data_IF_355367330000
#
_entry.id   IF_355367330000
#
_cell.length_a   1.000
_cell.length_b   1.000
_cell.length_c   1.000
_cell.angle_alpha   90.00
_cell.angle_beta   90.00
_cell.angle_gamma   90.00
#
_symmetry.space_group_name_H-M   'P 1'
#
loop_
_entity.id
_entity.type
_entity.pdbx_description
1 polymer ?
#
# COMPACT_ATOMS: atom_id res chain seq x y z
N UNK A 1 3.04 5.85 -3.85
CA UNK A 1 2.99 6.28 -2.47
C UNK A 1 1.92 7.18 -2.16
N UNK A 2 1.72 8.65 -2.47
CA UNK A 2 0.98 9.85 -2.19
C UNK A 2 -0.21 9.62 -3.14
N UNK A 3 -0.34 8.46 -3.59
CA UNK A 3 -1.63 8.40 -4.30
C UNK A 3 -2.60 7.88 -3.51
N UNK A 4 -3.80 8.58 -3.18
CA UNK A 4 -4.71 8.72 -2.49
C UNK A 4 -6.10 7.55 -3.14
N UNK A 5 -5.80 7.65 -4.47
CA UNK A 5 -7.10 6.89 -4.89
C UNK A 5 -6.94 5.30 -5.38
N UNK A 6 -5.86 5.15 -4.62
CA UNK A 6 -5.51 3.81 -3.71
C UNK A 6 -6.48 3.13 -2.30
N UNK A 7 -6.73 4.61 -1.83
CA UNK A 7 -7.90 4.13 -0.81
C UNK A 7 -9.02 3.83 -1.25
N UNK A 8 -10.15 2.68 -0.42
CA UNK A 8 -11.57 2.94 -1.06
C UNK A 8 -12.30 4.19 -0.78
N UNK A 9 -12.26 4.71 0.05
CA UNK A 9 -12.62 6.12 0.38
C UNK A 9 -11.64 7.27 -0.12
N UNK A 10 -10.82 6.63 -0.83
CA UNK A 10 -10.22 8.38 -1.47
C UNK A 10 -9.28 9.51 -0.41
N UNK A 11 -9.11 8.81 0.90
CA UNK A 11 -8.76 9.51 1.79
C UNK A 11 -6.98 9.56 2.48
N UNK A 12 -6.43 8.15 2.27
CA UNK A 12 -5.57 7.91 2.70
C UNK A 12 -4.43 7.54 1.67
N UNK A 13 -3.35 7.95 1.56
CA UNK A 13 -2.54 7.19 1.00
C UNK A 13 -1.27 6.73 1.94
N UNK A 14 0.13 6.03 1.45
CA UNK A 14 1.20 5.47 2.33
C UNK A 14 1.10 6.74 2.99
N UNK A 15 1.95 7.77 2.61
CA UNK A 15 2.31 9.22 2.91
C UNK A 15 1.54 9.59 4.03
N UNK A 16 0.33 9.18 4.05
CA UNK A 16 -0.83 9.82 4.99
C UNK A 16 0.06 9.53 6.57
N UNK A 17 0.55 7.70 6.48
CA UNK A 17 0.92 7.36 8.53
C UNK A 17 2.67 7.46 7.88
N UNK A 18 3.14 7.42 7.03
CA UNK A 18 4.75 7.47 6.77
C UNK A 18 5.57 8.36 6.46
N UNK A 19 5.11 9.43 7.40
CA UNK A 19 6.00 10.86 7.37
C UNK A 19 6.97 10.68 6.50
N UNK A 20 7.58 11.74 5.34
CA UNK A 20 8.95 11.61 5.73
C UNK A 20 9.96 12.52 6.08
N UNK A 21 9.31 13.83 6.93
CA UNK A 21 10.23 14.51 7.81
C UNK A 21 10.33 13.46 9.24
N UNK A 22 10.07 12.98 9.33
CA UNK A 22 9.95 11.78 10.55
C UNK A 22 9.98 10.20 10.16
N UNK A 23 11.30 10.36 9.92
CA UNK A 23 12.02 9.02 9.51
C UNK A 23 10.78 7.87 8.88
N UNK A 24 9.80 8.50 7.98
CA UNK A 24 8.51 7.63 7.89
C UNK A 24 7.43 6.98 8.25
N UNK A 25 7.34 7.74 9.25
CA UNK A 25 6.16 7.03 10.78
C UNK A 25 5.70 8.52 10.86
N UNK A 26 4.79 8.60 11.76
CA UNK A 26 3.45 9.31 12.02
C UNK A 26 3.71 10.12 13.76
N UNK A 27 4.17 9.47 14.31
CA UNK A 27 4.84 9.85 16.06
C UNK A 27 3.38 9.73 16.44
N UNK A 28 2.55 8.62 16.24
CA UNK A 28 1.18 8.16 16.94
C UNK A 28 1.52 6.70 17.62
N UNK A 29 0.85 6.42 19.02
CA UNK A 29 0.46 5.15 19.54
C UNK A 29 0.52 4.05 18.67
N UNK A 30 -0.72 4.41 17.59
CA UNK A 30 -1.82 3.72 16.82
C UNK A 30 -1.94 4.40 15.16
N UNK A 31 -1.54 4.24 14.50
CA UNK A 31 -1.59 4.62 13.18
C UNK A 31 -3.34 4.73 12.64
N UNK A 32 -3.78 5.94 11.68
CA UNK A 32 -5.06 6.40 11.51
C UNK A 32 -4.84 6.16 10.22
N UNK A 33 -5.63 5.11 9.44
CA UNK A 33 -6.12 5.15 7.93
C UNK A 33 -7.26 5.66 7.80
N UNK A 34 -8.17 5.09 6.82
CA UNK A 34 -9.66 4.77 6.62
C UNK A 34 -9.86 4.72 8.13
N UNK A 35 -9.33 3.81 9.17
CA UNK A 35 -9.47 3.72 10.00
C UNK A 35 -8.64 3.38 11.54
N UNK A 36 -9.10 3.65 12.77
CA UNK A 36 -7.46 3.52 13.66
C UNK A 36 -7.03 2.51 13.87
N UNK A 37 -5.95 1.96 13.87
CA UNK A 37 -5.45 0.59 13.82
C UNK A 37 -5.18 0.24 14.79
N UNK A 38 -4.57 -1.22 15.60
CA UNK A 38 -4.20 -1.60 17.14
C UNK A 38 -2.86 -1.48 17.23
N UNK A 39 -1.41 -0.99 16.10
CA UNK A 39 -0.56 -0.78 16.16
C UNK A 39 0.10 0.49 15.46
N UNK A 40 1.50 1.00 16.80
CA UNK A 40 1.58 2.48 15.97
C UNK A 40 2.63 1.92 14.23
N UNK A 41 2.87 2.80 13.50
CA UNK A 41 3.04 3.16 12.17
C UNK A 41 4.65 2.50 12.44
N UNK A 42 5.05 1.80 11.78
CA UNK A 42 6.42 1.14 11.83
C UNK A 42 7.25 2.19 10.73
N UNK A 43 8.42 3.05 10.82
CA UNK A 43 9.32 3.42 10.16
C UNK A 43 9.34 2.74 9.04
N UNK A 44 9.64 3.36 7.95
CA UNK A 44 10.33 2.59 6.54
C UNK A 44 11.81 3.26 6.12
N UNK A 45 12.61 4.25 7.01
CA UNK A 45 14.26 4.89 7.01
C UNK A 45 14.58 3.60 7.07
N UNK A 46 15.84 3.08 6.43
CA UNK A 46 16.35 1.92 6.28
C UNK A 46 16.05 0.82 5.80
N UNK A 47 14.57 0.40 5.69
CA UNK A 47 14.21 -0.78 5.23
C UNK A 47 14.12 -1.83 4.46
N UNK A 48 15.34 -0.97 3.52
CA UNK A 48 15.66 -1.92 2.60
C UNK A 48 16.38 -2.53 2.69
N UNK A 49 17.29 -2.36 3.75
CA UNK A 49 18.14 -3.44 4.73
C UNK A 49 17.77 -4.62 5.39
N UNK A 50 16.36 -4.26 5.87
CA UNK A 50 15.23 -5.51 6.69
C UNK A 50 15.41 -7.06 5.59
N UNK A 51 15.96 -8.17 6.41
CA UNK A 51 15.39 -9.38 6.38
C UNK A 51 14.06 -9.48 6.62
N UNK A 52 13.45 -9.21 7.29
CA UNK A 52 11.75 -9.75 8.01
C UNK A 52 11.16 -8.34 8.16
N UNK A 53 9.87 -8.40 7.79
CA UNK A 53 8.81 -7.02 7.85
C UNK A 53 7.85 -7.70 8.84
N UNK A 54 7.55 -6.72 8.70
CA UNK A 54 6.20 -6.54 10.32
C UNK A 54 6.63 -6.39 11.32
N UNK A 55 6.00 -6.15 12.44
CA UNK A 55 6.23 -6.12 13.98
C UNK A 55 6.34 -7.71 14.63
N UNK A 56 6.06 -8.81 13.83
CA UNK A 56 5.78 -10.16 14.07
C UNK A 56 7.10 -10.86 12.86
N UNK A 57 7.25 -10.02 11.73
CA UNK A 57 8.60 -10.73 11.40
C UNK A 57 7.78 -11.40 10.05
N UNK A 58 6.75 -11.76 9.84
CA UNK A 58 5.67 -12.71 8.99
C UNK A 58 5.87 -12.56 7.17
N UNK A 59 6.50 -11.18 7.37
CA UNK A 59 6.78 -11.62 5.66
C UNK A 59 8.46 -10.93 5.17
N UNK A 60 8.68 -11.99 4.01
CA UNK A 60 10.37 -12.08 3.48
C UNK A 60 10.44 -11.14 2.54
N UNK A 61 9.39 -10.12 1.97
CA UNK A 61 9.52 -9.11 1.17
C UNK A 61 9.00 -7.83 1.57
N UNK A 62 9.36 -6.60 0.91
CA UNK A 62 8.58 -5.40 0.76
C UNK A 62 7.30 -5.64 -0.08
N UNK A 63 7.31 -6.02 -1.34
CA UNK A 63 6.24 -6.44 -1.92
C UNK A 63 4.68 -7.17 -1.08
N UNK A 64 5.55 -8.17 -0.27
CA UNK A 64 4.55 -9.21 0.24
C UNK A 64 4.09 -8.61 1.31
N UNK A 65 4.89 -7.77 1.72
CA UNK A 65 4.17 -6.87 2.80
C UNK A 65 3.23 -5.74 2.48
N UNK A 66 3.65 -4.76 1.66
CA UNK A 66 2.66 -3.52 0.84
C UNK A 66 1.12 -4.16 0.92
N UNK A 67 1.12 -5.60 0.31
CA UNK A 67 -0.08 -5.96 -0.19
C UNK A 67 -1.07 -5.62 1.55
N UNK A 68 -0.41 -5.77 2.44
CA UNK A 68 -1.61 -5.85 3.75
C UNK A 68 -2.02 -4.88 3.97
N UNK A 69 -1.56 -3.86 3.94
CA UNK A 69 -1.82 -2.09 3.58
C UNK A 69 -2.69 -1.92 3.30
N UNK A 70 -2.56 -2.44 2.08
CA UNK A 70 -3.36 -1.95 0.75
C UNK A 70 -4.82 -3.00 1.16
N UNK A 71 -4.53 -4.12 1.64
CA UNK A 71 -6.06 -5.03 1.62
C UNK A 71 -6.89 -4.70 3.14
N UNK A 72 -6.03 -3.98 3.82
CA UNK A 72 -6.83 -3.79 4.94
C UNK A 72 -7.43 -2.61 5.60
N UNK A 73 -9.08 -3.17 6.04
CA UNK A 73 -10.44 -2.00 6.17
C UNK A 73 -9.89 -0.99 6.54
N UNK A 74 -9.03 -1.02 7.64
CA UNK A 74 -8.66 0.35 8.40
C UNK A 74 -7.33 1.31 8.08
N UNK A 75 -6.26 0.91 6.99
CA UNK A 75 -5.56 1.27 6.47
C UNK A 75 -6.44 2.04 4.38
N UNK A 76 -6.16 1.20 4.07
CA UNK A 76 -6.48 1.69 2.27
C UNK A 76 -7.87 0.70 1.87
N UNK A 77 -7.76 -0.45 2.58
CA UNK A 77 -9.63 -0.82 2.67
C UNK A 77 -9.80 -1.58 1.49
N UNK A 78 -8.95 -1.92 0.46
CA UNK A 78 -8.75 -2.03 -1.08
C UNK A 78 -9.17 -3.29 -1.63
N UNK A 79 -8.94 -4.22 -2.69
CA UNK A 79 -8.18 -5.42 -2.77
C UNK A 79 -7.55 -5.43 -4.19
N UNK A 80 -6.76 -6.65 -4.67
CA UNK A 80 -6.51 -7.10 -5.62
C UNK A 80 -6.71 -6.34 -6.66
N UNK A 81 -7.81 -7.04 -7.15
CA UNK A 81 -9.02 -7.09 -8.52
C UNK A 81 -9.39 -5.59 -8.97
N UNK A 82 -9.24 -4.96 -7.65
CA UNK A 82 -9.47 -3.39 -7.71
C UNK A 82 -8.73 -2.52 -8.07
N UNK A 83 -7.13 -3.38 -7.52
CA UNK A 83 -5.99 -2.34 -7.39
C UNK A 83 -5.76 -3.06 -8.92
N UNK A 84 -5.60 -3.92 -9.43
CA UNK A 84 -5.44 -4.59 -11.02
C UNK A 84 -6.01 -3.23 -12.22
N UNK A 85 -7.58 -3.51 -11.55
CA UNK A 85 -8.11 -2.47 -12.38
C UNK A 85 -7.95 -1.00 -12.57
N UNK A 86 -7.25 -0.25 -10.87
CA UNK A 86 -6.88 0.78 -10.93
C UNK A 86 -5.18 1.25 -11.56
N UNK A 87 -4.86 0.39 -11.74
CA UNK A 87 -3.72 0.62 -12.45
C UNK A 87 -4.42 0.27 -14.04
N UNK A 88 -4.55 -0.29 -14.52
CA UNK A 88 -4.77 -0.20 -15.58
C UNK A 88 -5.46 0.98 -16.41
N UNK A 89 -6.61 1.23 -15.65
CA UNK A 89 -7.25 2.40 -15.89
C UNK A 89 -6.10 3.84 -15.86
N UNK A 90 -5.36 3.64 -14.51
CA UNK A 90 -4.76 5.13 -14.24
C UNK A 90 -3.39 5.24 -14.92
N UNK A 91 -2.80 3.95 -14.89
CA UNK A 91 -1.38 4.06 -15.12
C UNK A 91 -0.93 2.85 -16.22
N UNK A 92 -2.12 1.97 -17.01
CA UNK A 92 -1.75 1.31 -18.08
C UNK A 92 -0.52 1.74 -18.84
N UNK A 93 -0.72 2.54 -19.95
CA UNK A 93 0.13 2.78 -20.66
C UNK A 93 1.93 2.66 -19.77
N UNK A 94 1.97 3.62 -18.73
CA UNK A 94 3.49 3.39 -18.02
C UNK A 94 3.74 1.94 -17.43
N UNK A 95 2.47 1.48 -17.17
CA UNK A 95 3.19 -0.20 -16.82
C UNK A 95 3.39 -1.11 -17.86
N UNK A 96 2.94 -0.65 -19.13
CA UNK A 96 2.85 -1.67 -20.16
C UNK A 96 4.13 -1.37 -20.92
N UNK A 97 4.89 -0.17 -20.67
CA UNK A 97 6.30 0.17 -21.06
C UNK A 97 7.38 -0.83 -20.37
N UNK A 98 7.01 -1.25 -18.72
CA UNK A 98 8.01 -1.33 -18.58
C UNK A 98 7.94 -2.74 -18.07
N UNK A 99 6.72 -3.52 -18.29
CA UNK A 99 6.49 -4.70 -18.03
C UNK A 99 5.95 -5.54 -19.06
N UNK A 100 5.66 -4.86 -20.30
CA UNK A 100 4.89 -5.59 -21.47
C UNK A 100 3.33 -5.49 -20.78
N UNK A 101 2.23 -6.00 -22.11
CA UNK A 101 1.17 -5.98 -22.00
C UNK A 101 0.46 -6.40 -20.81
N UNK A 102 -0.28 -5.32 -20.49
CA UNK A 102 -1.08 -5.98 -19.17
C UNK A 102 -2.31 -7.45 -19.48
N UNK A 103 -2.68 -7.99 -18.63
CA UNK A 103 -3.44 -8.90 -18.95
C UNK A 103 -4.86 -8.70 -18.96
N UNK A 104 -5.64 -9.50 -19.51
CA UNK A 104 -6.94 -8.98 -19.95
C UNK A 104 -7.69 -9.44 -18.38
N UNK A 105 -8.30 -7.67 -18.44
CA UNK A 105 -9.23 -8.23 -16.72
C UNK A 105 -10.65 -8.14 -16.91
N UNK A 106 -11.47 -8.24 -18.30
CA UNK A 106 -12.58 -8.37 -18.34
C UNK A 106 -13.26 -9.22 -17.78
N UNK A 107 -12.73 -10.29 -17.06
CA UNK A 107 -13.25 -11.06 -16.54
C UNK A 107 -13.04 -11.25 -15.09
N UNK A 108 -12.19 -10.63 -14.63
CA UNK A 108 -11.44 -10.18 -13.09
C UNK A 108 -12.77 -9.24 -12.35
N UNK A 109 -13.34 -9.31 -11.22
CA UNK A 109 -14.12 -8.45 -10.32
C UNK A 109 -13.67 -6.97 -10.17
N UNK A 110 -14.33 -6.02 -10.25
CA UNK A 110 -14.06 -4.93 -9.99
C UNK A 110 -14.09 -4.38 -8.41
#
# INVERSE_FOLDING_TARGET
FFDQGMSRDGTVSCSTCHKIDRQFQDDLPQAVGIGRTNRRTMPLAGVARDPWFFWDGRRDSLWAQALTPLENPLEHGGNRAAFAHYIKKRFGERYERIFGPLLDLSTVPA
#
